data_IF_352702215898
#
_entry.id   IF_352702215898
#
_cell.length_a   1.000
_cell.length_b   1.000
_cell.length_c   1.000
_cell.angle_alpha   90.00
_cell.angle_beta   90.00
_cell.angle_gamma   90.00
#
_symmetry.space_group_name_H-M   'P 1'
#
loop_
_entity.id
_entity.type
_entity.pdbx_description
1 polymer ?
#
# COMPACT_ATOMS: atom_id res chain seq x y z
N UNK A 1 20.23 -6.93 10.24
CA UNK A 1 19.90 -5.93 9.68
C UNK A 1 18.57 -6.54 8.55
N UNK A 2 17.41 -6.40 8.90
CA UNK A 2 16.96 -6.50 7.49
C UNK A 2 15.80 -5.57 7.00
N UNK A 3 16.68 -5.56 5.28
CA UNK A 3 16.42 -4.52 4.37
C UNK A 3 15.73 -4.90 3.72
N UNK A 4 14.59 -3.61 3.74
CA UNK A 4 12.85 -3.48 3.32
C UNK A 4 13.03 -3.24 1.33
N UNK A 5 12.59 -4.52 0.84
CA UNK A 5 12.79 -4.81 -0.09
C UNK A 5 11.09 -4.27 -1.14
N UNK A 6 11.21 -3.99 -2.36
CA UNK A 6 9.97 -3.54 -3.02
C UNK A 6 9.12 -4.93 -2.67
N UNK A 7 9.68 -6.23 -2.89
CA UNK A 7 8.55 -7.41 -3.18
C UNK A 7 8.64 -7.22 -1.60
N UNK A 8 8.46 -7.49 -0.71
CA UNK A 8 8.13 -7.66 0.85
C UNK A 8 6.69 -6.12 0.95
N UNK A 9 7.12 -5.51 0.41
CA UNK A 9 6.30 -3.92 0.38
C UNK A 9 5.26 -4.45 -0.02
N UNK A 10 5.04 -5.31 -1.40
CA UNK A 10 4.56 -5.65 -2.66
C UNK A 10 3.58 -6.48 -1.44
N UNK A 11 4.00 -7.46 -1.07
CA UNK A 11 3.37 -8.80 -0.44
C UNK A 11 2.76 -7.96 1.00
N UNK A 12 3.02 -6.88 1.41
CA UNK A 12 2.15 -7.08 2.62
C UNK A 12 1.15 -6.21 2.32
N UNK A 13 1.38 -5.00 1.35
CA UNK A 13 0.22 -4.38 0.55
C UNK A 13 -1.02 -4.88 -0.03
N UNK A 14 -0.25 -6.49 -0.67
CA UNK A 14 -1.77 -6.64 -1.22
C UNK A 14 -2.28 -7.90 -0.35
N UNK A 15 -1.14 -8.23 0.70
CA UNK A 15 -1.86 -8.94 2.37
C UNK A 15 -3.07 -7.45 2.68
N UNK A 16 -2.59 -6.71 2.74
CA UNK A 16 -3.69 -5.78 3.69
C UNK A 16 -4.89 -5.55 2.65
N UNK A 17 -4.82 -5.48 1.70
CA UNK A 17 -5.93 -4.49 0.54
C UNK A 17 -6.52 -5.76 0.31
N UNK A 18 -6.09 -7.04 0.29
CA UNK A 18 -6.87 -8.68 0.25
C UNK A 18 -7.84 -8.48 1.38
N UNK A 19 -7.65 -7.88 2.66
CA UNK A 19 -8.34 -8.36 4.02
C UNK A 19 -9.72 -7.10 3.69
N UNK A 20 -9.69 -6.20 2.75
CA UNK A 20 -11.09 -5.12 2.89
C UNK A 20 -11.64 -5.52 2.03
N UNK A 21 -11.25 -6.69 1.25
CA UNK A 21 -12.36 -7.71 0.32
C UNK A 21 -12.33 -8.04 -1.34
N UNK A 22 -11.25 -7.09 -2.07
CA UNK A 22 -10.38 -7.96 -3.51
C UNK A 22 -9.62 -8.88 -2.82
N UNK A 23 -9.56 -9.98 -3.63
CA UNK A 23 -8.89 -11.45 -3.58
C UNK A 23 -7.13 -10.52 -4.20
N UNK A 24 -6.66 -11.43 -3.37
CA UNK A 24 -4.61 -11.58 -3.58
C UNK A 24 -4.10 -11.59 -4.68
N UNK A 25 -5.26 -12.57 -5.85
CA UNK A 25 -4.82 -12.93 -7.25
C UNK A 25 -5.38 -11.70 -8.18
N UNK A 26 -6.17 -10.87 -7.78
CA UNK A 26 -6.61 -9.54 -8.29
C UNK A 26 -5.70 -8.24 -7.90
N UNK A 27 -4.92 -8.56 -7.11
CA UNK A 27 -4.21 -7.43 -7.07
C UNK A 27 -2.99 -7.04 -7.40
N UNK A 28 -2.87 -5.87 -8.59
CA UNK A 28 -1.50 -6.23 -9.17
C UNK A 28 -0.95 -4.46 -9.06
N UNK A 29 0.48 -4.80 -9.28
CA UNK A 29 0.54 -2.96 -9.01
C UNK A 29 -0.06 -2.06 -9.88
N UNK A 30 -0.52 -2.74 -11.20
CA UNK A 30 -1.43 -1.74 -12.25
C UNK A 30 -2.68 -1.36 -11.70
N UNK A 31 -3.43 -2.27 -10.79
CA UNK A 31 -4.63 -1.95 -10.35
C UNK A 31 -4.44 -0.72 -9.29
N UNK A 32 -5.83 -0.22 -10.00
CA UNK A 32 -6.11 0.71 -9.19
C UNK A 32 -6.88 0.87 -7.90
N UNK A 33 -6.51 1.84 -6.91
CA UNK A 33 -7.56 1.45 -5.40
C UNK A 33 -9.13 1.57 -5.77
N UNK A 34 -9.38 2.52 -7.08
CA UNK A 34 -10.68 2.69 -7.28
C UNK A 34 -11.48 1.66 -8.13
N UNK A 35 -10.67 0.40 -8.82
CA UNK A 35 -10.95 -0.63 -9.35
C UNK A 35 -11.08 -1.84 -8.22
N UNK A 36 -10.59 -1.67 -7.16
CA UNK A 36 -10.03 -2.28 -6.10
C UNK A 36 -11.53 -2.20 -5.04
N UNK A 37 -12.06 -1.21 -5.18
CA UNK A 37 -13.32 -0.31 -4.48
C UNK A 37 -12.76 -0.09 -2.78
N UNK A 38 -11.00 -0.02 -3.04
CA UNK A 38 -10.93 1.00 -1.84
C UNK A 38 -10.34 2.13 -1.71
N UNK A 39 -11.63 2.46 -0.66
CA UNK A 39 -12.28 3.79 -0.36
C UNK A 39 -10.94 4.43 0.59
N UNK A 40 -11.07 6.07 1.14
CA UNK A 40 -10.26 7.04 1.62
C UNK A 40 -10.37 6.21 3.28
N UNK A 41 -11.27 5.60 4.03
CA UNK A 41 -10.76 4.52 4.80
C UNK A 41 -9.73 3.79 4.83
N UNK A 42 -10.56 3.05 3.98
CA UNK A 42 -9.48 1.83 3.63
C UNK A 42 -7.82 2.08 3.30
N UNK A 43 -7.26 3.26 2.45
CA UNK A 43 -6.46 3.89 2.53
C UNK A 43 -5.96 4.40 3.83
N UNK A 44 -6.61 4.79 4.68
CA UNK A 44 -6.15 5.36 6.10
C UNK A 44 -5.67 3.83 7.04
N UNK A 45 -6.40 3.18 6.90
CA UNK A 45 -5.98 1.57 7.58
C UNK A 45 -4.75 1.29 7.09
N UNK A 46 -4.43 0.95 5.29
CA UNK A 46 -3.20 0.56 4.33
C UNK A 46 -1.90 1.85 5.49
N UNK A 47 -1.91 2.77 5.45
CA UNK A 47 -1.43 3.77 6.09
C UNK A 47 -1.07 3.46 7.08
N UNK A 48 -1.96 3.26 8.24
CA UNK A 48 -1.54 2.62 9.47
C UNK A 48 -1.00 1.38 9.99
N UNK A 49 -0.95 0.78 9.01
CA UNK A 49 -0.50 -0.39 9.03
C UNK A 49 1.13 -0.45 8.52
N UNK A 50 1.51 0.49 7.36
CA UNK A 50 2.65 0.83 6.99
C UNK A 50 3.13 1.74 7.99
N UNK A 51 2.93 2.32 8.55
CA UNK A 51 3.83 3.10 9.56
C UNK A 51 3.78 2.27 10.97
N UNK A 52 3.05 1.47 11.10
CA UNK A 52 3.14 0.13 12.14
C UNK A 52 4.66 -0.92 11.67
N UNK A 53 4.45 -1.84 10.68
CA UNK A 53 4.98 -2.30 9.90
C UNK A 53 7.07 -1.54 9.45
N UNK A 54 6.86 -0.66 9.34
CA UNK A 54 8.02 -0.07 7.92
C UNK A 54 8.08 1.22 8.78
N UNK A 55 7.82 2.32 10.15
CA UNK A 55 7.98 3.01 10.33
C UNK A 55 7.29 4.26 9.00
N UNK A 56 7.15 4.28 8.16
CA UNK A 56 6.97 5.12 7.29
C UNK A 56 5.29 5.38 7.30
N UNK A 57 5.35 7.25 7.49
CA UNK A 57 4.15 7.76 7.70
C UNK A 57 3.83 8.19 6.57
N UNK A 58 2.57 8.12 5.81
CA UNK A 58 1.91 8.29 4.87
C UNK A 58 0.57 9.47 4.93
N UNK A 59 0.98 10.41 4.80
CA UNK A 59 0.15 11.68 4.92
C UNK A 59 -0.88 12.09 3.66
N UNK A 60 -1.87 12.71 4.14
CA UNK A 60 -3.24 12.77 3.10
C UNK A 60 -2.78 13.24 1.98
N UNK A 61 -1.81 14.66 1.64
CA UNK A 61 -1.23 14.70 0.40
C UNK A 61 -0.82 13.68 -0.62
N UNK A 62 0.35 12.80 -0.09
CA UNK A 62 0.94 12.30 -0.70
C UNK A 62 0.35 10.32 -1.16
N UNK A 63 -1.33 10.46 -0.14
CA UNK A 63 -1.91 9.36 -0.45
C UNK A 63 -3.01 9.75 -1.53
N UNK A 64 -3.90 11.09 -1.62
CA UNK A 64 -4.19 11.71 -2.65
C UNK A 64 -3.48 11.46 -4.17
N UNK A 65 -2.09 11.21 -4.35
CA UNK A 65 -1.65 11.10 -5.63
C UNK A 65 -1.33 9.56 -5.68
N UNK A 66 -1.79 9.08 -4.94
CA UNK A 66 -2.03 7.26 -5.18
C UNK A 66 -2.88 7.05 -5.97
N UNK A 67 -2.79 6.52 -7.20
CA UNK A 67 -3.74 5.75 -7.48
C UNK A 67 -3.81 4.82 -8.32
N UNK A 68 -2.34 3.83 -8.27
CA UNK A 68 -2.37 2.36 -8.10
C UNK A 68 -1.64 1.77 -7.23
N UNK A 69 -1.65 0.62 -6.58
CA UNK A 69 -1.06 -0.34 -5.93
C UNK A 69 0.55 -0.09 -5.93
N UNK A 70 1.06 0.18 -7.12
CA UNK A 70 2.30 0.41 -7.77
C UNK A 70 3.09 1.74 -7.00
N UNK A 71 2.11 2.38 -6.87
CA UNK A 71 2.17 3.78 -6.45
C UNK A 71 2.60 3.63 -5.64
N UNK A 72 1.69 2.98 -4.60
CA UNK A 72 1.33 3.07 -3.41
C UNK A 72 2.86 2.48 -2.78
N UNK A 73 3.40 1.03 -3.19
CA UNK A 73 4.30 0.34 -2.74
C UNK A 73 5.86 1.05 -3.35
N UNK A 74 5.90 1.81 -4.68
CA UNK A 74 7.00 2.55 -4.79
C UNK A 74 7.08 3.81 -3.80
N UNK A 75 6.05 4.42 -3.12
CA UNK A 75 6.19 5.71 -2.63
C UNK A 75 6.69 4.89 -1.07
N UNK A 76 6.18 3.93 -0.48
CA UNK A 76 6.51 3.20 0.76
C UNK A 76 8.12 3.38 0.33
N UNK A 77 8.21 2.51 -0.25
CA UNK A 77 10.18 1.96 -0.55
C UNK A 77 10.73 3.43 -0.42
N UNK A 78 10.47 4.08 -0.84
CA UNK A 78 11.38 5.45 -1.09
C UNK A 78 11.45 6.07 0.08
N UNK A 79 10.00 5.86 1.19
CA UNK A 79 10.42 6.65 2.13
C UNK A 79 10.83 5.87 3.34
N UNK A 80 10.97 4.42 3.02
CA UNK A 80 11.56 3.34 3.76
C UNK A 80 13.39 3.13 4.16
N UNK A 81 13.27 3.48 3.09
CA UNK A 81 15.13 3.92 2.63
C UNK A 81 15.94 4.73 3.40
#
# INVERSE_FOLDING_TARGET
MATITAEQVEARVVETLASFGPEADQITRESTFEELDIDSLDLVELAQVVEDDYSVVLKGEGMKELKTVGDAIDLIVSRAE
#
